data_IF_525038661183
#
_entry.id   IF_525038661183
#
_cell.length_a   1.000
_cell.length_b   1.000
_cell.length_c   1.000
_cell.angle_alpha   90.00
_cell.angle_beta   90.00
_cell.angle_gamma   90.00
#
_symmetry.space_group_name_H-M   'P 1'
#
loop_
_entity.id
_entity.type
_entity.pdbx_description
1 polymer ?
#
# COMPACT_ATOMS: atom_id res chain seq x y z
N UNK A 1 13.74 -1.43 -2.19
CA UNK A 1 13.08 -2.03 -1.32
C UNK A 1 11.73 -0.91 -1.92
N UNK A 2 10.39 -1.50 -1.83
CA UNK A 2 8.92 -0.31 -1.96
C UNK A 2 8.81 -0.36 -0.76
N UNK A 3 7.73 0.95 -0.12
CA UNK A 3 7.54 1.36 0.84
C UNK A 3 5.60 1.75 0.51
N UNK A 4 4.47 1.22 0.89
CA UNK A 4 3.25 1.83 0.95
C UNK A 4 2.67 2.57 1.67
N UNK A 5 1.57 3.48 1.42
CA UNK A 5 0.96 3.98 2.96
C UNK A 5 -0.19 4.16 2.57
N UNK A 6 -1.72 3.95 3.21
CA UNK A 6 -2.57 4.15 3.65
C UNK A 6 -3.31 5.60 4.46
N UNK A 7 -3.13 6.59 4.10
CA UNK A 7 -3.08 7.94 4.49
C UNK A 7 -4.47 8.11 5.30
N UNK A 8 -4.47 8.55 6.62
CA UNK A 8 -5.31 8.64 7.64
C UNK A 8 -5.13 8.83 9.11
N UNK A 9 -6.57 9.18 9.81
CA UNK A 9 -6.22 9.23 11.34
C UNK A 9 -5.13 8.45 11.68
N UNK A 10 -5.54 6.19 11.42
CA UNK A 10 -4.46 6.01 11.79
C UNK A 10 -4.01 5.40 10.46
N UNK A 11 -2.34 5.84 10.36
CA UNK A 11 -2.46 4.94 8.75
C UNK A 11 -1.34 3.46 8.88
N UNK A 12 -1.85 3.33 8.02
CA UNK A 12 -0.76 2.18 7.61
C UNK A 12 -0.01 1.93 6.64
N UNK A 13 1.09 1.44 6.81
CA UNK A 13 2.30 1.21 5.82
C UNK A 13 2.38 -0.37 6.23
N UNK A 14 3.42 -0.65 4.81
CA UNK A 14 4.52 -2.23 4.48
C UNK A 14 5.28 -1.40 3.57
N UNK A 15 6.07 -2.50 3.82
CA UNK A 15 7.41 -2.29 3.01
C UNK A 15 7.86 -3.84 2.09
N UNK A 16 7.82 -3.76 1.01
CA UNK A 16 8.63 -5.15 -0.09
C UNK A 16 9.87 -4.60 -0.12
N UNK A 17 10.46 -6.08 0.20
CA UNK A 17 11.62 -6.36 -0.59
C UNK A 17 11.72 -6.79 -1.70
N UNK A 18 12.10 -6.24 -2.71
CA UNK A 18 12.36 -6.44 -3.89
C UNK A 18 13.59 -7.48 -4.37
N UNK A 19 14.29 -7.63 -3.53
CA UNK A 19 15.36 -8.91 -4.09
C UNK A 19 14.87 -10.44 -3.31
N UNK A 20 14.19 -10.42 -2.66
CA UNK A 20 13.67 -11.50 -2.06
C UNK A 20 12.09 -11.71 -2.40
N UNK A 21 11.86 -10.59 -3.31
CA UNK A 21 10.35 -10.77 -3.72
C UNK A 21 9.43 -10.85 -2.63
N UNK A 22 9.40 -10.61 -1.89
CA UNK A 22 7.96 -10.70 0.05
C UNK A 22 8.00 -9.25 0.94
N UNK A 23 6.36 -9.62 1.16
CA UNK A 23 6.30 -8.15 1.88
C UNK A 23 6.98 -8.54 3.24
N UNK A 24 7.54 -7.58 3.51
CA UNK A 24 9.37 -7.91 4.71
C UNK A 24 8.51 -7.27 5.89
N UNK A 25 7.56 -6.41 6.16
CA UNK A 25 6.89 -5.79 7.13
C UNK A 25 5.79 -5.30 6.70
N UNK A 26 4.53 -5.08 7.95
CA UNK A 26 3.65 -3.90 7.86
C UNK A 26 3.06 -3.46 9.20
N UNK A 27 2.92 -2.70 9.08
CA UNK A 27 2.28 -1.70 10.85
C UNK A 27 0.94 -0.77 10.25
N UNK A 28 0.99 -0.05 11.85
CA UNK A 28 -0.17 1.32 11.50
C UNK A 28 -0.08 1.74 12.88
N UNK A 29 0.11 3.13 12.55
CA UNK A 29 0.61 4.34 13.32
C UNK A 29 -0.59 5.50 13.51
N UNK A 30 -0.38 6.22 14.25
CA UNK A 30 -1.42 7.81 13.93
C UNK A 30 -0.75 8.92 13.75
N UNK A 31 -1.43 9.75 13.01
CA UNK A 31 -0.70 10.37 12.21
C UNK A 31 0.39 11.29 12.82
N UNK A 32 0.39 11.61 14.04
CA UNK A 32 1.54 12.33 14.54
C UNK A 32 3.17 11.52 14.76
N UNK A 33 2.64 10.21 14.31
CA UNK A 33 3.81 9.30 14.98
C UNK A 33 4.07 9.42 13.60
N UNK A 34 4.32 9.43 12.03
CA UNK A 34 4.19 9.26 11.17
C UNK A 34 5.55 10.05 10.70
N UNK A 35 6.29 11.01 10.87
CA UNK A 35 7.51 12.05 10.60
C UNK A 35 8.52 10.92 11.34
N UNK A 36 8.04 10.70 12.57
CA UNK A 36 9.54 9.49 13.29
C UNK A 36 9.46 8.30 12.42
N UNK A 37 8.18 7.59 12.32
CA UNK A 37 8.29 6.47 11.54
C UNK A 37 9.19 6.67 10.16
N UNK A 38 9.22 7.95 9.35
CA UNK A 38 9.40 7.85 8.21
C UNK A 38 11.23 7.83 8.25
N UNK A 39 11.20 8.67 9.47
CA UNK A 39 13.09 8.72 9.73
C UNK A 39 13.61 7.31 9.86
N UNK A 40 12.66 5.75 10.26
CA UNK A 40 13.06 4.18 10.64
C UNK A 40 13.60 3.63 9.35
N UNK A 41 13.01 4.12 8.30
CA UNK A 41 13.00 3.45 7.21
C UNK A 41 14.74 3.81 6.15
N UNK A 42 15.12 2.85 6.03
CA UNK A 42 16.09 3.06 4.84
C UNK A 42 15.58 3.99 3.78
N UNK A 43 16.30 4.67 3.11
CA UNK A 43 16.05 5.10 1.98
C UNK A 43 15.43 4.05 0.74
N UNK A 44 13.95 4.30 0.61
CA UNK A 44 12.94 3.29 -0.47
C UNK A 44 13.62 3.62 -1.81
N UNK A 45 13.64 2.75 -2.55
CA UNK A 45 13.19 3.16 -4.31
C UNK A 45 11.99 4.06 -4.95
N UNK A 46 11.32 3.63 -4.10
CA UNK A 46 9.61 4.12 -4.25
C UNK A 46 8.85 4.23 -3.27
N UNK A 47 8.25 5.04 -2.82
CA UNK A 47 6.66 5.13 -2.32
C UNK A 47 5.83 5.28 -3.09
N UNK A 48 5.14 4.11 -2.49
CA UNK A 48 3.17 3.70 -2.84
C UNK A 48 2.27 4.46 -2.18
N UNK A 49 1.37 5.30 -2.48
CA UNK A 49 0.10 6.03 -1.60
C UNK A 49 -0.64 6.00 -2.25
N UNK A 50 -1.76 5.80 -1.21
CA UNK A 50 -3.79 5.85 -1.61
C UNK A 50 -3.73 7.49 -2.01
N UNK A 51 -4.30 7.55 -3.02
CA UNK A 51 -4.59 8.65 -3.26
C UNK A 51 -5.82 9.54 -3.15
N UNK A 52 -5.42 10.00 -2.06
CA UNK A 52 -6.62 10.97 -1.63
C UNK A 52 -7.61 11.99 -2.19
N UNK A 53 -8.86 11.49 -2.58
CA UNK A 53 -10.08 12.10 -3.41
C UNK A 53 -11.33 12.41 -2.57
N UNK A 54 -11.85 13.67 -2.66
CA UNK A 54 -12.93 14.29 -1.93
C UNK A 54 -13.94 14.27 -3.43
N UNK A 55 -14.83 13.11 -2.89
CA UNK A 55 -16.11 13.22 -4.08
C UNK A 55 -16.67 13.81 -3.56
N UNK A 56 -18.15 14.50 -4.65
CA UNK A 56 -18.92 15.51 -3.88
C UNK A 56 -19.67 15.04 -3.09
N UNK A 57 -20.24 13.49 -3.27
CA UNK A 57 -21.32 13.25 -2.28
C UNK A 57 -20.61 12.38 -1.02
N UNK A 58 -19.50 12.95 -1.00
CA UNK A 58 -18.50 12.55 0.36
C UNK A 58 -18.99 14.20 0.93
N UNK A 59 -18.30 15.24 0.15
CA UNK A 59 -18.18 16.96 0.92
C UNK A 59 -18.77 17.06 2.24
N UNK A 60 -19.85 17.51 1.84
CA UNK A 60 -20.91 17.51 3.33
C UNK A 60 -20.54 17.23 4.41
N UNK A 61 -19.93 15.97 4.68
CA UNK A 61 -19.32 15.21 5.99
C UNK A 61 -18.19 15.49 6.24
N UNK A 62 -17.22 16.43 5.35
CA UNK A 62 -15.80 16.55 5.37
C UNK A 62 -15.46 17.96 5.51
N UNK A 63 -16.32 19.21 5.79
CA UNK A 63 -16.56 20.20 5.69
C UNK A 63 -15.87 21.11 7.25
N UNK A 64 -15.94 19.77 8.14
CA UNK A 64 -15.56 20.73 9.46
C UNK A 64 -14.31 19.50 9.91
N UNK A 65 -14.07 18.16 8.96
CA UNK A 65 -12.89 17.51 9.59
C UNK A 65 -11.31 18.19 9.13
N UNK A 66 -10.77 17.72 9.97
CA UNK A 66 -9.40 18.03 9.63
C UNK A 66 -8.48 17.69 9.03
N UNK A 67 -9.05 16.75 7.37
CA UNK A 67 -8.70 16.06 6.60
C UNK A 67 -7.46 15.41 6.78
N UNK A 68 -7.09 14.00 7.74
CA UNK A 68 -5.49 13.83 8.54
C UNK A 68 -5.58 13.02 7.20
N UNK A 69 -5.89 12.81 5.89
CA UNK A 69 -5.44 12.00 5.16
C UNK A 69 -4.40 12.80 4.28
N UNK A 70 -5.14 13.95 3.79
CA UNK A 70 -4.24 14.78 3.01
C UNK A 70 -3.02 15.47 3.69
N UNK A 71 -3.10 15.75 5.40
CA UNK A 71 -2.01 15.98 6.17
C UNK A 71 -0.92 14.98 6.25
N UNK A 72 -1.33 13.88 6.14
CA UNK A 72 0.04 12.55 6.40
C UNK A 72 0.53 12.60 4.92
N UNK A 73 -0.12 12.46 3.64
CA UNK A 73 0.36 12.80 2.48
C UNK A 73 1.13 13.89 2.25
N UNK A 74 0.88 14.93 2.61
CA UNK A 74 1.89 16.41 2.72
C UNK A 74 3.47 15.79 3.65
N UNK A 75 3.29 15.34 4.54
CA UNK A 75 4.18 14.99 5.74
C UNK A 75 5.27 13.64 4.52
N UNK A 76 4.28 12.58 3.97
CA UNK A 76 5.16 11.50 3.05
C UNK A 76 6.19 12.17 1.88
N UNK A 77 4.87 13.64 1.78
CA UNK A 77 5.77 13.82 0.12
C UNK A 77 6.89 14.75 0.74
N UNK A 78 6.90 15.50 1.59
CA UNK A 78 8.20 16.28 2.30
C UNK A 78 9.10 15.74 2.38
N UNK A 79 8.79 14.27 2.77
CA UNK A 79 10.38 13.71 3.25
C UNK A 79 10.88 13.01 2.07
N UNK A 80 10.13 12.90 1.05
CA UNK A 80 10.31 11.69 0.02
C UNK A 80 11.07 12.91 -1.33
N UNK A 81 10.70 14.26 -1.33
CA UNK A 81 11.21 15.11 -1.73
C UNK A 81 12.56 15.68 -1.09
N UNK A 82 12.88 15.05 -0.17
CA UNK A 82 14.03 15.81 0.90
C UNK A 82 15.37 13.94 0.12
N UNK A 83 14.68 13.33 0.37
CA UNK A 83 15.07 11.79 0.06
C UNK A 83 15.41 11.62 -1.58
N UNK A 84 15.17 12.59 -2.59
CA UNK A 84 14.55 12.60 -3.82
C UNK A 84 14.11 10.77 -3.93
N UNK A 85 12.86 10.86 -3.39
CA UNK A 85 12.03 9.37 -3.93
C UNK A 85 11.04 9.65 -4.39
N UNK A 86 10.83 9.14 -5.54
CA UNK A 86 9.57 8.90 -6.17
C UNK A 86 8.18 8.60 -5.98
N UNK A 87 7.48 9.21 -5.92
CA UNK A 87 5.94 8.38 -5.38
C UNK A 87 5.22 8.25 -6.14
N UNK A 88 4.54 6.84 -6.11
CA UNK A 88 3.49 6.81 -7.10
C UNK A 88 2.22 6.51 -6.07
N UNK A 89 0.83 7.34 -6.49
CA UNK A 89 -0.33 7.47 -6.30
C UNK A 89 -1.39 6.27 -6.62
N UNK A 90 -2.01 6.16 -6.44
CA UNK A 90 -2.66 4.60 -6.32
C UNK A 90 -3.93 5.25 -6.14
N UNK A 91 -5.27 4.79 -7.04
CA UNK A 91 -6.44 5.02 -6.53
C UNK A 91 -6.92 3.68 -5.41
N UNK A 92 -8.17 4.42 -4.45
CA UNK A 92 -8.34 3.64 -3.46
C UNK A 92 -9.12 2.34 -4.04
N UNK A 93 -9.68 2.22 -5.16
CA UNK A 93 -9.86 1.14 -5.65
C UNK A 93 -9.52 0.23 -5.84
N UNK A 94 -8.25 0.02 -6.08
CA UNK A 94 -7.30 -1.00 -6.70
C UNK A 94 -6.97 -1.87 -5.45
N UNK A 95 -6.98 -1.65 -4.19
CA UNK A 95 -7.01 -2.58 -2.94
C UNK A 95 -7.69 -3.79 -3.00
N UNK A 96 -9.03 -3.33 -3.77
CA UNK A 96 -10.05 -4.43 -3.39
C UNK A 96 -10.01 -5.52 -4.76
N UNK A 97 -9.20 -5.17 -5.70
CA UNK A 97 -8.32 -6.08 -6.76
C UNK A 97 -7.14 -7.21 -6.18
N UNK A 98 -7.20 -6.93 -5.21
CA UNK A 98 -5.83 -7.94 -4.31
C UNK A 98 -6.70 -8.78 -3.26
N UNK A 99 -6.95 -9.61 -3.25
CA UNK A 99 -7.66 -10.57 -2.23
C UNK A 99 -7.46 -11.12 -1.40
N UNK A 100 -7.87 -12.26 -0.39
CA UNK A 100 -7.33 -12.16 0.88
C UNK A 100 -6.03 -13.58 0.63
N UNK A 101 -6.43 -14.32 -0.58
CA UNK A 101 -6.10 -15.51 -0.80
C UNK A 101 -4.26 -14.93 -1.60
N UNK A 102 -4.37 -13.58 -2.15
CA UNK A 102 -3.06 -13.38 -2.03
C UNK A 102 -2.28 -12.65 -1.33
N UNK A 103 -2.90 -11.85 -0.32
CA UNK A 103 -2.11 -12.07 0.85
C UNK A 103 -1.64 -12.81 1.77
N UNK A 104 -2.52 -13.80 1.96
CA UNK A 104 -2.01 -15.37 2.57
C UNK A 104 -0.51 -16.06 1.76
N UNK A 105 -0.63 -15.85 0.45
CA UNK A 105 -0.18 -16.18 -0.71
C UNK A 105 1.51 -15.64 -0.37
N UNK A 106 1.61 -14.19 -0.06
CA UNK A 106 2.43 -13.38 0.49
C UNK A 106 3.06 -13.33 2.07
N UNK A 107 2.39 -14.42 2.95
CA UNK A 107 2.54 -14.38 4.19
C UNK A 107 2.33 -12.88 4.89
N UNK A 108 0.82 -11.99 4.41
CA UNK A 108 1.23 -10.88 4.50
C UNK A 108 -0.17 -10.61 5.50
N UNK A 109 -1.00 -12.00 5.38
CA UNK A 109 -2.69 -12.01 6.47
C UNK A 109 -2.49 -11.63 7.94
N UNK A 110 -2.05 -12.95 8.38
CA UNK A 110 -1.29 -12.52 9.80
C UNK A 110 -0.48 -11.36 10.03
N UNK A 111 0.47 -11.21 9.37
CA UNK A 111 1.33 -10.12 9.64
C UNK A 111 0.28 -8.30 9.78
N UNK A 112 -1.30 -8.68 9.18
CA UNK A 112 -1.48 -7.51 9.17
C UNK A 112 -3.15 -8.05 10.23
N UNK A 113 -3.45 -9.16 10.94
CA UNK A 113 -4.41 -9.19 11.22
C UNK A 113 -4.59 -8.22 12.63
N UNK A 114 -5.81 -7.75 12.89
CA UNK A 114 -6.24 -6.71 13.96
C UNK A 114 -5.95 -5.28 13.01
N UNK A 115 -4.95 -4.62 12.15
CA UNK A 115 -4.66 -3.42 11.43
C UNK A 115 -5.41 -3.48 9.76
N UNK A 116 -6.64 -2.75 9.89
CA UNK A 116 -6.81 -2.63 8.68
C UNK A 116 -6.34 -1.90 8.16
N UNK A 117 -6.00 -0.40 8.29
CA UNK A 117 -4.86 0.43 6.91
C UNK A 117 -3.40 -0.32 6.70
N UNK A 118 -2.93 -0.99 8.02
CA UNK A 118 -1.68 -1.65 7.21
C UNK A 118 -1.89 -2.93 6.47
N UNK A 119 -3.15 -3.25 6.24
CA UNK A 119 -3.71 -4.54 5.25
C UNK A 119 -4.03 -3.47 4.17
N UNK A 120 -4.73 -2.23 3.94
CA UNK A 120 -4.76 -1.93 3.13
C UNK A 120 -3.48 -1.30 1.94
N UNK A 121 -2.80 -0.54 2.98
CA UNK A 121 -1.24 -0.24 2.49
C UNK A 121 -0.82 -1.49 1.61
N UNK A 122 -0.80 -2.73 2.33
CA UNK A 122 -0.29 -4.07 2.00
C UNK A 122 -0.78 -4.56 0.46
N UNK A 123 -2.35 -4.30 0.55
CA UNK A 123 -2.77 -4.13 -1.07
C UNK A 123 -2.63 -3.75 -1.69
N UNK A 124 -2.60 -2.34 -1.67
CA UNK A 124 -1.56 -1.42 -2.79
C UNK A 124 -0.23 -2.04 -2.87
N UNK A 125 0.34 -2.75 -2.20
CA UNK A 125 1.94 -2.48 -1.78
C UNK A 125 1.66 -3.82 -3.29
N UNK A 126 0.72 -5.22 -3.41
CA UNK A 126 0.76 -6.09 -3.43
C UNK A 126 0.42 -5.64 -5.47
N UNK A 127 -0.24 -4.69 -5.12
CA UNK A 127 -1.23 -4.14 -6.49
C UNK A 127 -0.15 -3.99 -7.72
N UNK A 128 0.73 -3.03 -7.10
CA UNK A 128 1.93 -2.56 -7.88
C UNK A 128 2.61 -3.41 -8.30
N UNK A 129 3.59 -4.29 -7.42
CA UNK A 129 4.39 -5.65 -7.40
C UNK A 129 3.43 -6.60 -8.95
N UNK A 130 2.12 -7.24 -8.42
CA UNK A 130 1.29 -7.30 -9.80
C UNK A 130 1.46 -6.82 -11.10
N UNK A 131 1.24 -5.65 -10.86
CA UNK A 131 1.91 -4.89 -12.36
C UNK A 131 2.78 -4.56 -13.01
N UNK A 132 3.56 -4.35 -11.96
CA UNK A 132 5.29 -4.28 -12.40
C UNK A 132 6.24 -5.33 -12.42
N UNK A 133 5.83 -6.12 -11.68
CA UNK A 133 6.82 -8.11 -11.95
C UNK A 133 5.79 -8.76 -12.15
N UNK A 134 4.89 -9.11 -13.09
CA UNK A 134 4.11 -10.03 -13.02
C UNK A 134 4.63 -11.81 -12.98
N UNK A 135 5.60 -12.32 -13.67
CA UNK A 135 6.23 -12.82 -13.62
C UNK A 135 6.43 -13.70 -12.12
N UNK A 136 7.17 -12.93 -11.46
CA UNK A 136 7.93 -12.82 -10.33
C UNK A 136 6.35 -13.15 -9.07
N UNK A 137 5.21 -11.87 -9.24
CA UNK A 137 3.91 -12.53 -8.83
C UNK A 137 3.25 -13.65 -8.89
N UNK A 138 2.86 -14.21 -10.37
CA UNK A 138 2.60 -15.37 -10.37
C UNK A 138 3.10 -16.48 -10.04
N UNK A 139 5.03 -16.64 -9.74
CA UNK A 139 5.58 -17.70 -9.47
C UNK A 139 4.53 -17.77 -7.87
N UNK A 140 5.02 -16.27 -6.81
CA UNK A 140 4.62 -16.91 -5.57
C UNK A 140 3.46 -17.02 -5.83
N UNK A 141 2.16 -17.34 -6.42
CA UNK A 141 0.79 -18.14 -6.40
C UNK A 141 0.62 -18.91 -6.40
N UNK A 142 1.86 -19.28 -7.90
CA UNK A 142 1.77 -21.04 -8.13
C UNK A 142 2.21 -21.96 -7.03
N UNK A 143 4.09 -21.66 -6.27
CA UNK A 143 4.54 -21.84 -4.85
C UNK A 143 3.69 -22.27 -4.16
N UNK A 144 2.49 -21.54 -3.72
CA UNK A 144 1.21 -21.57 -2.44
C UNK A 144 -0.08 -22.32 -3.00
N UNK A 145 0.35 -22.97 -3.91
CA UNK A 145 -1.03 -23.54 -4.15
C UNK A 145 -2.63 -22.96 -4.57
N UNK A 146 -2.18 -21.52 -4.42
CA UNK A 146 -2.84 -20.06 -4.67
C UNK A 146 -3.34 -20.29 -6.09
N UNK A 147 -4.50 -20.90 -5.85
CA UNK A 147 -5.31 -21.40 -7.85
C UNK A 147 -5.73 -20.09 -8.36
N UNK A 148 -5.34 -18.71 -8.04
CA UNK A 148 -5.51 -17.87 -8.57
C UNK A 148 -5.51 -17.95 -10.59
N UNK A 149 -6.37 -19.35 -11.03
CA UNK A 149 -6.51 -19.13 -12.51
C UNK A 149 -6.19 -17.69 -13.19
N UNK A 150 -4.98 -18.08 -13.77
CA UNK A 150 -5.39 -16.77 -15.34
C UNK A 150 -6.71 -16.78 -15.80
N UNK A 151 -7.57 -15.88 -15.36
CA UNK A 151 -8.20 -15.23 -16.73
C UNK A 151 -8.04 -14.32 -17.62
N UNK A 152 -7.67 -15.26 -18.82
CA UNK A 152 -7.20 -14.91 -19.78
C UNK A 152 -8.23 -13.71 -20.55
N UNK A 153 -7.80 -12.33 -20.49
CA UNK A 153 -9.00 -11.38 -21.24
C UNK A 153 -8.58 -12.00 -22.75
N UNK A 154 -9.36 -12.93 -23.00
CA UNK A 154 -9.48 -12.68 -24.58
C UNK A 154 -10.53 -11.55 -24.76
N UNK A 155 -9.59 -10.79 -26.07
CA UNK A 155 -10.08 -9.47 -26.44
C UNK A 155 -10.50 -9.88 -27.56
N UNK A 156 -12.34 -9.64 -27.35
CA UNK A 156 -13.21 -9.58 -28.53
C UNK A 156 -13.18 -8.11 -29.92
#
# INVERSE_FOLDING_TARGET
MLLAFDPGKTTGFAWFDEDRFKVSGAGQVVMDVVPKLLKTFPRPKTILLEAFRVYPWKSAGLVWDNLPAPQVIGMIRSWADECNVPIIELPASVRKTITNDVLKAFKAWDMTAGMPHARDATRHLLWYCRKEFPERFIEVLKERGSGVGTRERHSA
#
